data_IF_765252396584
#
_entry.id   IF_765252396584
#
_cell.length_a   1.000
_cell.length_b   1.000
_cell.length_c   1.000
_cell.angle_alpha   90.00
_cell.angle_beta   90.00
_cell.angle_gamma   90.00
#
_symmetry.space_group_name_H-M   'P 1'
#
loop_
_entity.id
_entity.type
_entity.pdbx_description
1 polymer ?
#
# COMPACT_ATOMS: atom_id res chain seq x y z
N UNK A 1 26.07 -16.10 -9.61
CA UNK A 1 25.65 -15.96 -10.60
C UNK A 1 24.74 -14.64 -11.14
N UNK A 2 24.82 -14.08 -12.25
CA UNK A 2 24.46 -12.62 -12.70
C UNK A 2 22.97 -13.00 -13.26
N UNK A 3 22.42 -14.18 -13.26
CA UNK A 3 21.13 -14.67 -13.89
C UNK A 3 19.99 -14.23 -12.55
N UNK A 4 20.44 -14.00 -11.69
CA UNK A 4 19.74 -13.89 -10.66
C UNK A 4 19.40 -12.17 -10.31
N UNK A 5 19.88 -11.12 -10.96
CA UNK A 5 19.08 -10.00 -11.33
C UNK A 5 18.36 -9.34 -11.97
N UNK A 6 17.41 -9.67 -12.19
CA UNK A 6 16.02 -9.90 -12.77
C UNK A 6 15.33 -8.18 -12.82
N UNK A 7 15.52 -7.90 -14.15
CA UNK A 7 14.76 -6.09 -14.29
C UNK A 7 13.60 -6.42 -13.39
N UNK A 8 12.51 -7.16 -13.56
CA UNK A 8 11.89 -7.16 -13.04
C UNK A 8 11.84 -7.15 -11.18
N UNK A 9 12.45 -7.71 -10.75
CA UNK A 9 12.83 -8.10 -9.54
C UNK A 9 13.14 -6.68 -9.05
N UNK A 10 14.27 -6.12 -9.54
CA UNK A 10 14.92 -4.55 -9.45
C UNK A 10 13.37 -3.77 -9.25
N UNK A 11 12.93 -3.47 -10.48
CA UNK A 11 11.47 -2.71 -10.06
C UNK A 11 10.52 -3.06 -9.16
N UNK A 12 10.60 -4.13 -9.00
CA UNK A 12 9.42 -4.31 -7.69
C UNK A 12 10.76 -4.19 -6.07
N UNK A 13 11.90 -4.20 -6.29
CA UNK A 13 12.73 -3.74 -5.02
C UNK A 13 12.53 -2.08 -4.84
N UNK A 14 12.35 -1.66 -6.25
CA UNK A 14 12.40 0.24 -6.00
C UNK A 14 10.82 0.51 -6.10
N UNK A 15 9.97 -0.08 -6.39
CA UNK A 15 8.47 0.52 -5.84
C UNK A 15 8.44 0.00 -4.69
N UNK A 16 8.87 -0.95 -3.80
CA UNK A 16 8.75 -1.39 -2.32
C UNK A 16 9.35 -1.01 -1.35
N UNK A 17 9.99 0.04 -1.85
CA UNK A 17 11.28 1.12 -1.26
C UNK A 17 11.89 0.13 -0.59
N UNK A 18 12.42 -0.71 -1.11
CA UNK A 18 13.75 -1.27 -0.74
C UNK A 18 15.31 -0.51 -0.78
N UNK A 19 15.25 0.43 -1.78
CA UNK A 19 16.79 1.63 -2.12
C UNK A 19 16.53 3.00 -1.54
N UNK A 20 15.46 3.22 -0.53
CA UNK A 20 14.74 4.46 0.07
C UNK A 20 16.60 4.71 0.92
N UNK A 21 17.00 3.84 0.90
CA UNK A 21 18.50 4.31 2.25
C UNK A 21 19.16 4.72 0.95
N UNK A 22 19.54 4.34 -0.02
CA UNK A 22 20.63 4.84 -1.14
C UNK A 22 19.88 6.43 -2.00
N UNK A 23 18.90 5.95 -2.20
CA UNK A 23 18.17 7.16 -2.96
C UNK A 23 16.56 6.74 -2.36
N UNK A 24 16.16 8.50 -1.74
CA UNK A 24 14.80 8.74 -1.74
C UNK A 24 13.96 8.10 -3.14
N UNK A 25 14.66 8.92 -4.09
CA UNK A 25 13.59 9.14 -4.73
C UNK A 25 13.33 8.04 -6.12
N UNK A 26 12.35 7.12 -5.28
CA UNK A 26 12.35 5.60 -6.25
C UNK A 26 11.47 5.94 -7.81
N UNK A 27 11.32 7.18 -8.27
CA UNK A 27 10.81 7.37 -9.36
C UNK A 27 11.81 7.42 -10.29
N UNK A 28 12.85 7.97 -9.90
CA UNK A 28 13.95 8.48 -10.52
C UNK A 28 15.13 7.12 -10.86
N UNK A 29 15.02 6.31 -9.65
CA UNK A 29 15.53 5.47 -9.96
C UNK A 29 14.84 4.02 -10.82
N UNK A 30 13.91 3.94 -10.40
CA UNK A 30 12.93 3.47 -11.81
C UNK A 30 13.13 3.92 -13.13
N UNK A 31 13.50 4.55 -13.26
CA UNK A 31 13.83 5.88 -14.48
C UNK A 31 15.34 4.85 -15.81
N UNK A 32 16.18 4.89 -14.38
CA UNK A 32 17.54 4.52 -14.82
C UNK A 32 17.95 3.01 -14.58
N UNK A 33 17.08 2.38 -14.09
CA UNK A 33 17.24 0.62 -13.30
C UNK A 33 17.82 -0.51 -14.84
N UNK A 34 17.40 -0.12 -15.83
CA UNK A 34 17.29 -0.92 -16.50
C UNK A 34 19.41 -0.46 -17.36
N UNK A 35 18.99 0.74 -17.38
CA UNK A 35 20.61 1.17 -18.04
C UNK A 35 21.29 0.89 -17.11
N UNK A 36 21.48 0.52 -15.90
CA UNK A 36 22.45 0.48 -14.11
C UNK A 36 22.45 -0.91 -14.58
N UNK A 37 21.62 -1.75 -14.74
CA UNK A 37 21.51 -3.39 -14.67
C UNK A 37 22.37 -3.42 -15.85
N UNK A 38 22.35 -2.85 -17.04
CA UNK A 38 22.72 -3.40 -18.36
C UNK A 38 24.44 -3.31 -18.15
N UNK A 39 24.56 -1.90 -17.86
CA UNK A 39 26.37 -1.47 -17.82
C UNK A 39 26.78 -2.16 -16.96
N UNK A 40 25.92 -3.04 -15.31
CA UNK A 40 26.62 -3.84 -14.50
C UNK A 40 27.31 -5.14 -15.05
N UNK A 41 25.98 -6.03 -15.98
CA UNK A 41 26.91 -6.53 -16.52
C UNK A 41 27.59 -6.59 -17.76
N UNK A 42 27.40 -5.60 -18.28
CA UNK A 42 28.78 -5.62 -19.62
C UNK A 42 29.97 -5.05 -18.74
N UNK A 43 30.32 -4.59 -17.84
CA UNK A 43 31.31 -4.61 -16.71
C UNK A 43 31.51 -6.29 -16.38
N UNK A 44 31.00 -6.77 -15.96
CA UNK A 44 31.21 -7.74 -15.41
C UNK A 44 31.29 -9.19 -16.39
N UNK A 45 31.02 -9.03 -17.63
CA UNK A 45 31.56 -9.61 -18.92
C UNK A 45 32.79 -9.47 -19.41
N UNK A 46 33.06 -8.00 -19.74
CA UNK A 46 34.68 -7.72 -19.59
C UNK A 46 35.28 -7.91 -18.67
N UNK A 47 35.32 -7.98 -17.59
CA UNK A 47 36.14 -8.39 -16.49
C UNK A 47 35.85 -9.98 -16.37
N UNK A 48 35.24 -10.87 -16.41
CA UNK A 48 35.11 -12.15 -16.56
C UNK A 48 35.74 -12.86 -18.59
N UNK A 49 36.06 -11.77 -19.52
CA UNK A 49 36.97 -12.35 -20.37
C UNK A 49 37.75 -11.78 -20.39
N UNK A 50 38.60 -11.22 -19.52
CA UNK A 50 39.97 -10.96 -18.94
C UNK A 50 40.73 -9.87 -19.26
N UNK A 51 39.70 -9.23 -20.08
CA UNK A 51 40.14 -7.86 -20.46
C UNK A 51 40.57 -6.42 -19.66
N UNK A 52 41.18 -6.90 -18.48
CA UNK A 52 41.71 -5.99 -18.23
C UNK A 52 42.81 -5.20 -18.67
N UNK A 53 42.03 -3.85 -18.87
CA UNK A 53 42.96 -2.57 -19.91
C UNK A 53 44.42 -2.49 -18.42
N UNK A 54 45.22 -3.14 -19.08
CA UNK A 54 47.01 -3.09 -18.05
C UNK A 54 47.55 -1.90 -18.72
N UNK A 55 46.59 -0.63 -18.78
CA UNK A 55 47.08 1.27 -18.81
C UNK A 55 46.08 1.77 -18.55
N UNK A 56 45.37 1.56 -17.46
CA UNK A 56 44.40 2.05 -16.75
C UNK A 56 44.86 2.59 -15.56
N UNK A 57 46.58 1.66 -14.97
CA UNK A 57 47.00 1.89 -13.89
C UNK A 57 48.80 3.37 -13.75
N UNK A 58 48.54 3.47 -14.56
CA UNK A 58 49.92 4.28 -14.96
C UNK A 58 48.98 5.66 -15.45
N UNK A 59 49.37 7.09 -13.74
CA UNK A 59 49.12 8.30 -13.84
C UNK A 59 48.30 8.75 -14.01
N UNK A 60 47.51 9.44 -12.77
CA UNK A 60 47.09 10.08 -12.02
C UNK A 60 45.06 9.08 -11.58
N UNK A 61 45.14 9.94 -9.76
CA UNK A 61 44.34 9.77 -9.09
C UNK A 61 43.15 8.49 -9.37
N UNK A 62 43.03 7.64 -8.81
CA UNK A 62 41.85 6.62 -8.49
C UNK A 62 40.35 6.88 -8.88
N UNK A 63 39.85 7.68 -9.64
CA UNK A 63 38.41 8.14 -9.90
C UNK A 63 37.71 8.17 -11.05
N UNK A 64 38.99 7.81 -12.57
CA UNK A 64 38.37 7.63 -13.47
C UNK A 64 38.13 6.07 -14.29
N UNK A 65 38.82 4.95 -13.53
CA UNK A 65 38.73 3.79 -13.73
C UNK A 65 37.00 3.03 -14.17
N UNK A 66 36.11 3.89 -13.33
CA UNK A 66 34.66 3.54 -13.28
C UNK A 66 34.33 4.80 -14.08
N UNK A 67 34.80 5.23 -14.98
CA UNK A 67 34.28 6.31 -15.80
C UNK A 67 33.26 5.93 -17.06
N UNK A 68 32.95 4.88 -17.39
CA UNK A 68 31.80 4.82 -18.49
C UNK A 68 31.06 3.38 -17.76
N UNK A 69 30.18 3.54 -16.38
CA UNK A 69 29.55 2.82 -16.04
C UNK A 69 28.57 3.26 -15.24
N UNK A 70 28.76 5.13 -15.20
CA UNK A 70 28.57 5.68 -14.03
C UNK A 70 26.84 6.12 -14.67
N UNK A 71 25.55 5.78 -14.40
CA UNK A 71 24.33 5.89 -15.13
C UNK A 71 23.98 6.87 -13.70
N UNK A 72 23.64 7.90 -14.02
CA UNK A 72 23.17 9.42 -13.45
C UNK A 72 21.94 9.08 -13.33
N UNK A 73 21.64 9.60 -11.82
CA UNK A 73 20.03 8.84 -11.55
C UNK A 73 19.96 10.67 -11.70
N UNK A 74 18.47 10.68 -12.92
CA UNK A 74 18.00 12.47 -12.86
C UNK A 74 17.49 12.68 -12.27
N UNK A 75 17.54 14.03 -11.68
CA UNK A 75 16.93 14.60 -10.77
C UNK A 75 15.33 15.11 -11.47
N UNK A 76 14.30 13.94 -10.62
CA UNK A 76 13.13 13.69 -10.90
C UNK A 76 12.18 14.24 -9.88
N UNK A 77 10.88 14.77 -9.98
CA UNK A 77 10.05 14.80 -8.95
C UNK A 77 9.78 13.37 -8.25
N UNK A 78 9.74 13.35 -7.34
CA UNK A 78 9.08 11.88 -6.95
C UNK A 78 7.80 11.91 -6.91
N UNK A 79 7.22 10.47 -6.72
CA UNK A 79 5.98 9.99 -6.84
C UNK A 79 5.54 10.72 -5.55
N UNK A 80 4.15 11.41 -5.95
CA UNK A 80 3.26 11.71 -4.20
C UNK A 80 2.74 10.14 -3.31
N UNK A 81 2.75 10.59 -2.28
CA UNK A 81 2.65 9.83 -1.32
C UNK A 81 1.58 8.75 -1.61
N UNK A 82 0.31 8.75 -1.48
CA UNK A 82 -0.63 8.32 -2.55
C UNK A 82 0.03 7.08 -3.45
N UNK A 83 1.00 6.77 -4.38
CA UNK A 83 1.02 6.59 -5.63
C UNK A 83 2.27 5.37 -5.11
N UNK A 84 3.31 6.22 -4.11
CA UNK A 84 4.30 5.26 -3.37
C UNK A 84 3.76 3.72 -1.99
N UNK A 85 2.44 4.48 -1.62
CA UNK A 85 1.62 3.63 -0.74
C UNK A 85 0.98 2.50 -1.43
N UNK A 86 0.59 3.05 -3.08
CA UNK A 86 0.10 1.59 -3.74
C UNK A 86 1.00 0.39 -4.55
N UNK A 87 2.13 1.15 -4.25
CA UNK A 87 3.39 0.22 -4.82
C UNK A 87 3.96 -0.52 -3.67
N UNK A 88 4.13 0.22 -2.74
CA UNK A 88 4.21 -0.63 -1.39
C UNK A 88 3.38 -1.72 -1.23
N UNK A 89 2.01 -1.60 -0.81
CA UNK A 89 0.91 -2.58 -1.02
C UNK A 89 0.42 -3.12 -1.90
N UNK A 90 1.25 -3.22 -3.70
CA UNK A 90 1.14 -4.13 -4.44
C UNK A 90 1.91 -4.97 -4.53
N UNK A 91 3.56 -4.64 -4.03
CA UNK A 91 4.46 -5.44 -4.03
C UNK A 91 4.52 -5.88 -3.19
N UNK A 92 4.18 -5.36 -1.70
CA UNK A 92 4.27 -6.11 -0.40
C UNK A 92 3.18 -6.86 0.32
N UNK A 93 1.94 -6.46 -0.15
CA UNK A 93 1.04 -6.42 0.41
C UNK A 93 0.51 -5.94 1.77
N UNK A 94 1.16 -4.78 2.04
CA UNK A 94 1.07 -3.75 3.15
C UNK A 94 1.75 -2.59 3.19
N UNK A 95 1.96 -1.81 3.97
CA UNK A 95 2.55 -0.54 4.11
C UNK A 95 3.50 -0.14 4.67
N UNK A 96 4.60 -0.30 4.20
CA UNK A 96 5.94 0.58 4.81
C UNK A 96 6.04 1.84 5.46
N UNK A 97 6.27 2.47 4.35
CA UNK A 97 6.54 4.01 4.57
C UNK A 97 5.42 4.76 5.74
N UNK A 98 4.57 4.88 5.31
CA UNK A 98 3.54 5.57 6.04
C UNK A 98 1.98 5.01 5.81
N UNK A 99 1.58 5.18 6.82
CA UNK A 99 -0.26 4.53 6.96
C UNK A 99 -1.20 5.37 5.93
N UNK A 100 -2.06 5.01 5.14
CA UNK A 100 -2.93 5.93 4.32
C UNK A 100 -3.80 6.90 5.07
N UNK A 101 -3.82 6.79 6.61
CA UNK A 101 -4.82 7.18 7.42
C UNK A 101 -3.92 8.41 7.83
N UNK A 102 -2.86 8.25 7.67
CA UNK A 102 -1.84 9.39 8.69
C UNK A 102 -2.09 11.02 8.17
N UNK A 103 -2.06 11.44 9.65
CA UNK A 103 -2.76 13.05 9.08
C UNK A 103 -3.97 12.93 9.32
N UNK A 104 -4.64 12.10 9.79
CA UNK A 104 -6.29 11.77 9.61
C UNK A 104 -6.78 11.46 10.76
N UNK A 105 -6.05 11.19 11.62
CA UNK A 105 -6.23 10.71 13.01
C UNK A 105 -7.83 11.50 13.96
N UNK A 106 -7.59 12.47 13.52
CA UNK A 106 -8.56 13.61 14.09
C UNK A 106 -9.58 13.41 13.47
N UNK A 107 -9.94 13.11 12.22
CA UNK A 107 -11.19 13.06 11.52
C UNK A 107 -11.25 11.83 11.72
N UNK A 108 -10.87 10.83 11.73
CA UNK A 108 -11.36 9.80 12.20
C UNK A 108 -11.96 9.30 13.45
N UNK A 109 -11.65 9.85 14.57
CA UNK A 109 -11.72 10.24 15.80
C UNK A 109 -13.53 10.66 15.85
N UNK A 110 -13.64 12.02 15.23
CA UNK A 110 -14.67 12.77 15.03
C UNK A 110 -16.03 11.86 14.35
N UNK A 111 -16.00 10.72 13.29
CA UNK A 111 -16.51 10.29 12.58
C UNK A 111 -16.79 8.83 13.15
N UNK A 112 -16.56 8.25 14.40
CA UNK A 112 -16.36 6.82 15.22
C UNK A 112 -16.97 7.01 16.51
N UNK A 113 -17.45 6.24 17.14
CA UNK A 113 -17.64 6.07 18.52
C UNK A 113 -16.32 5.48 19.41
N UNK A 114 -15.77 4.60 18.73
CA UNK A 114 -14.57 3.50 18.94
C UNK A 114 -13.58 3.51 18.24
N UNK A 115 -12.51 2.56 18.50
CA UNK A 115 -11.47 2.59 17.23
C UNK A 115 -11.68 1.27 17.04
N UNK A 116 -11.72 0.34 15.90
CA UNK A 116 -12.02 -0.96 15.75
C UNK A 116 -10.72 -1.83 16.73
N UNK A 117 -10.05 -1.73 16.83
CA UNK A 117 -9.32 -2.41 18.02
C UNK A 117 -10.17 -1.93 19.34
N UNK A 118 -11.00 -1.04 19.42
CA UNK A 118 -11.16 -1.44 21.09
C UNK A 118 -13.00 -2.00 21.35
N UNK A 119 -13.35 -1.76 19.94
CA UNK A 119 -14.85 -2.81 19.46
C UNK A 119 -14.42 -4.28 19.71
N UNK A 120 -13.39 -4.66 19.50
CA UNK A 120 -12.94 -6.31 18.84
C UNK A 120 -12.93 -6.71 20.57
N UNK A 121 -11.67 -5.59 21.25
CA UNK A 121 -11.83 -5.98 22.83
C UNK A 121 -12.81 -6.00 23.27
N UNK A 122 -13.95 -5.63 23.27
CA UNK A 122 -15.03 -5.09 24.03
C UNK A 122 -15.97 -5.99 23.55
N UNK A 123 -15.86 -6.73 22.75
CA UNK A 123 -17.10 -7.01 21.95
C UNK A 123 -17.63 -8.27 22.57
N UNK A 124 -17.16 -9.26 23.22
CA UNK A 124 -17.61 -10.15 24.12
C UNK A 124 -18.02 -9.81 25.43
N UNK A 125 -18.21 -8.43 26.05
CA UNK A 125 -19.07 -7.71 27.22
C UNK A 125 -19.96 -6.89 26.46
N UNK A 126 -20.10 -6.84 25.42
CA UNK A 126 -20.60 -5.91 25.14
C UNK A 126 -22.13 -6.10 24.34
N UNK A 127 -21.95 -7.63 24.11
CA UNK A 127 -22.90 -8.49 23.69
C UNK A 127 -23.54 -8.03 22.01
N UNK A 128 -23.92 -9.23 21.39
CA UNK A 128 -24.68 -8.89 20.06
C UNK A 128 -25.82 -8.35 19.79
N UNK A 129 -25.50 -7.96 18.69
CA UNK A 129 -27.02 -7.00 18.20
C UNK A 129 -26.62 -5.31 18.90
N UNK A 130 -25.44 -5.11 19.10
CA UNK A 130 -25.34 -3.61 19.80
C UNK A 130 -24.70 -2.66 18.64
N UNK A 131 -25.67 -1.76 18.65
CA UNK A 131 -25.16 -0.48 17.11
C UNK A 131 -24.10 0.03 17.53
N UNK A 132 -22.67 0.30 16.81
CA UNK A 132 -21.77 1.02 16.93
C UNK A 132 -21.68 1.77 15.82
N UNK A 133 -20.94 2.74 15.97
CA UNK A 133 -20.52 3.63 15.10
C UNK A 133 -18.73 3.78 14.31
N UNK A 134 -18.62 3.22 13.51
CA UNK A 134 -16.73 3.07 13.23
C UNK A 134 -16.57 3.94 12.23
N UNK A 135 -15.60 4.33 11.43
CA UNK A 135 -14.69 5.11 10.79
C UNK A 135 -13.40 4.21 10.22
N UNK A 136 -12.97 4.07 8.96
CA UNK A 136 -11.99 3.75 8.44
C UNK A 136 -11.72 3.84 6.95
N UNK A 137 -10.59 3.44 6.13
CA UNK A 137 -9.80 3.35 5.17
C UNK A 137 -10.96 1.33 4.60
N UNK A 138 -11.67 1.49 3.79
CA UNK A 138 -11.95 0.25 2.88
C UNK A 138 -10.90 -0.50 2.39
N UNK A 139 -10.15 -1.34 2.98
CA UNK A 139 -8.82 -2.11 2.12
C UNK A 139 -9.81 -3.75 1.27
N UNK A 140 -10.84 -4.07 1.59
CA UNK A 140 -11.12 -4.76 0.45
C UNK A 140 -12.82 -4.76 0.37
N UNK A 141 -12.76 -4.86 -0.63
CA UNK A 141 -14.96 -5.36 -0.88
C UNK A 141 -15.11 -6.47 -2.27
N UNK A 142 -15.11 -7.20 -1.31
CA UNK A 142 -15.89 -8.41 -1.55
C UNK A 142 -17.17 -8.72 -1.80
N UNK A 143 -18.06 -8.62 -3.74
CA UNK A 143 -19.04 -8.83 -3.48
C UNK A 143 -19.39 -10.10 -4.02
N UNK A 144 -20.62 -10.51 -3.82
CA UNK A 144 -21.02 -11.74 -3.74
C UNK A 144 -22.97 -11.56 -3.84
N UNK A 145 -23.35 -12.85 -4.41
CA UNK A 145 -24.62 -13.21 -4.24
C UNK A 145 -25.24 -13.92 -3.99
N UNK A 146 -26.38 -13.70 -3.24
CA UNK A 146 -26.66 -15.33 -2.41
C UNK A 146 -27.58 -16.14 -3.02
N UNK A 147 -28.04 -16.98 -2.66
CA UNK A 147 -28.43 -18.68 -3.30
C UNK A 147 -29.92 -17.95 -4.01
N UNK A 148 -30.47 -17.66 -3.34
CA UNK A 148 -31.83 -16.45 -3.96
C UNK A 148 -31.73 -15.15 -4.74
N UNK A 149 -30.37 -15.18 -5.57
CA UNK A 149 -30.17 -13.68 -6.41
C UNK A 149 -29.73 -12.78 -5.78
N UNK A 150 -29.94 -12.76 -4.36
CA UNK A 150 -30.24 -10.98 -3.72
C UNK A 150 -28.18 -10.61 -3.93
N UNK A 151 -27.86 -9.86 -3.67
CA UNK A 151 -26.80 -8.64 -4.24
C UNK A 151 -26.12 -8.61 -2.49
N UNK A 152 -25.01 -8.92 -2.16
CA UNK A 152 -24.54 -8.17 -0.72
C UNK A 152 -22.73 -8.26 -1.14
N UNK A 153 -22.34 -7.75 0.00
CA UNK A 153 -20.75 -7.56 0.36
C UNK A 153 -20.96 -7.68 1.24
N UNK A 154 -19.14 -8.20 1.51
CA UNK A 154 -17.99 -8.13 2.44
C UNK A 154 -17.05 -7.31 2.74
N UNK A 155 -17.07 -6.20 3.17
CA UNK A 155 -16.40 -4.69 3.09
C UNK A 155 -15.41 -5.05 4.40
N UNK A 156 -14.30 -4.67 4.56
CA UNK A 156 -13.28 -5.01 5.21
C UNK A 156 -12.54 -3.21 5.07
N UNK A 157 -12.71 -2.66 6.70
CA UNK A 157 -11.76 -1.24 6.51
C UNK A 157 -10.74 -1.54 7.75
N UNK A 158 -10.12 -0.42 7.94
CA UNK A 158 -9.24 -0.70 8.77
C UNK A 158 -9.44 0.88 9.37
N UNK A 159 -8.82 0.72 10.27
CA UNK A 159 -7.74 1.85 11.30
C UNK A 159 -6.72 2.14 11.43
N UNK A 160 -6.35 2.85 12.39
CA UNK A 160 -4.53 2.70 12.69
C UNK A 160 -4.14 1.64 13.26
N UNK A 161 -4.89 0.69 14.09
CA UNK A 161 -4.81 -0.35 15.08
C UNK A 161 -5.36 -1.75 14.75
N UNK A 162 -6.54 -1.27 14.01
CA UNK A 162 -7.06 -2.93 13.76
C UNK A 162 -7.99 -2.92 12.35
N UNK A 163 -8.45 -4.25 11.68
CA UNK A 163 -9.09 -3.95 10.67
C UNK A 163 -10.49 -4.72 11.25
N UNK A 164 -11.75 -4.62 10.25
CA UNK A 164 -13.18 -5.73 10.84
C UNK A 164 -13.74 -5.76 9.29
N UNK A 165 -14.43 -7.36 9.17
CA UNK A 165 -15.71 -7.26 8.49
C UNK A 165 -16.93 -6.77 8.60
N UNK A 166 -17.05 -5.78 7.78
CA UNK A 166 -18.68 -5.62 7.78
C UNK A 166 -19.46 -5.46 6.19
N UNK A 167 -20.47 -6.73 7.14
CA UNK A 167 -21.51 -7.35 6.16
C UNK A 167 -22.69 -6.29 5.68
N UNK A 168 -22.86 -5.96 4.31
CA UNK A 168 -23.89 -4.99 3.58
C UNK A 168 -25.04 -6.13 3.00
N UNK A 169 -25.80 -5.89 3.43
CA UNK A 169 -27.14 -6.87 2.85
C UNK A 169 -28.20 -5.93 1.92
N UNK A 170 -29.10 -6.67 1.35
CA UNK A 170 -30.08 -5.81 0.89
C UNK A 170 -30.21 -4.28 0.46
N UNK A 171 -31.00 -3.44 1.54
CA UNK A 171 -31.00 -2.05 0.91
C UNK A 171 -29.65 -1.07 1.41
N UNK A 172 -29.39 -1.73 2.50
CA UNK A 172 -28.10 -0.99 3.00
C UNK A 172 -26.83 -1.22 1.68
N UNK A 173 -27.11 -2.92 1.21
CA UNK A 173 -25.71 -2.97 0.14
C UNK A 173 -26.19 -2.26 -1.05
N UNK A 174 -27.84 -2.05 -1.80
CA UNK A 174 -28.06 -1.09 -3.03
C UNK A 174 -27.87 0.21 -2.55
N UNK A 175 -27.96 0.62 -1.62
CA UNK A 175 -28.28 2.28 -1.31
C UNK A 175 -25.80 2.43 -1.22
N UNK A 176 -24.92 1.68 -0.59
CA UNK A 176 -24.01 1.78 -0.65
C UNK A 176 -23.60 1.20 -2.06
N UNK A 177 -23.48 0.75 -2.70
CA UNK A 177 -23.06 -0.29 -3.76
C UNK A 177 -22.19 0.26 -4.36
N UNK A 178 -22.53 1.66 -5.08
CA UNK A 178 -21.66 2.47 -6.23
C UNK A 178 -20.36 3.43 -5.24
N UNK A 179 -20.50 3.58 -3.87
CA UNK A 179 -19.67 4.34 -3.47
C UNK A 179 -18.39 3.46 -2.67
N UNK A 180 -18.87 2.12 -2.58
CA UNK A 180 -18.18 0.87 -1.57
C UNK A 180 -17.22 0.83 -3.06
N UNK A 181 -15.74 1.17 -2.58
CA UNK A 181 -14.46 1.35 -3.56
C UNK A 181 -13.62 1.23 -2.44
N UNK A 182 -12.30 0.55 -2.73
CA UNK A 182 -11.25 0.36 -2.37
C UNK A 182 -10.40 1.88 -2.23
N UNK A 183 -9.62 2.17 -1.05
CA UNK A 183 -8.90 3.18 -0.63
C UNK A 183 -10.13 4.43 -0.61
N UNK A 184 -11.30 4.43 -0.06
CA UNK A 184 -12.56 5.00 0.44
C UNK A 184 -12.38 4.98 1.71
N UNK A 185 -12.53 6.28 2.38
CA UNK A 185 -12.60 6.77 3.63
C UNK A 185 -14.50 6.65 3.69
N UNK A 186 -14.62 5.88 4.78
CA UNK A 186 -16.07 5.60 5.20
C UNK A 186 -17.00 5.10 6.45
N UNK A 187 -17.75 6.09 6.77
CA UNK A 187 -17.92 5.75 8.42
C UNK A 187 -19.03 4.82 8.00
N UNK A 188 -19.47 3.85 9.24
CA UNK A 188 -20.29 2.72 9.10
C UNK A 188 -20.65 2.66 10.37
N UNK A 189 -22.17 2.89 10.23
CA UNK A 189 -23.22 2.09 11.45
C UNK A 189 -23.71 1.12 11.39
N UNK A 190 -23.60 0.66 12.39
CA UNK A 190 -24.16 -1.09 12.20
C UNK A 190 -24.00 -2.26 13.98
N UNK A 191 -25.04 -3.39 13.17
CA UNK A 191 -25.01 -4.30 14.43
C UNK A 191 -23.48 -4.97 14.98
N UNK A 192 -22.93 -5.18 15.64
CA UNK A 192 -22.51 -5.88 16.19
C UNK A 192 -22.43 -7.84 16.38
N UNK A 193 -21.92 -8.46 15.20
CA UNK A 193 -21.96 -9.73 15.25
C UNK A 193 -21.38 -10.54 15.77
N UNK A 194 -21.08 -11.31 16.81
CA UNK A 194 -19.86 -12.61 17.26
C UNK A 194 -19.84 -13.76 16.87
N UNK A 195 -19.14 -14.23 15.93
CA UNK A 195 -19.19 -15.65 15.35
C UNK A 195 -18.05 -16.64 15.43
N UNK A 196 -17.87 -17.53 16.26
CA UNK A 196 -16.56 -18.28 16.08
C UNK A 196 -15.63 -17.46 16.95
N UNK A 197 -16.01 -17.16 17.52
CA UNK A 197 -14.96 -15.79 18.09
C UNK A 197 -14.29 -14.63 17.91
N UNK A 198 -14.88 -14.38 16.34
CA UNK A 198 -14.30 -13.30 14.88
C UNK A 198 -15.81 -12.53 15.27
N UNK A 199 -15.38 -11.23 15.16
CA UNK A 199 -16.32 -9.87 15.31
C UNK A 199 -16.07 -9.24 14.10
N UNK A 200 -17.32 -8.99 13.74
CA UNK A 200 -18.11 -8.36 12.73
C UNK A 200 -18.88 -7.58 12.58
N UNK A 201 -19.33 -6.60 11.86
CA UNK A 201 -20.04 -5.89 11.92
C UNK A 201 -21.41 -5.82 10.81
N UNK A 202 -22.65 -6.38 11.22
CA UNK A 202 -23.39 -5.96 10.21
C UNK A 202 -23.99 -4.32 10.03
N UNK A 203 -24.08 -3.92 8.58
CA UNK A 203 -24.00 -2.76 8.20
C UNK A 203 -25.96 -2.13 7.77
N UNK A 204 -25.96 -0.68 8.76
CA UNK A 204 -27.26 -0.79 8.77
C UNK A 204 -27.35 0.48 8.19
N UNK A 205 -26.38 1.40 7.95
CA UNK A 205 -26.07 2.58 7.12
C UNK A 205 -24.55 3.06 6.91
N UNK A 206 -24.19 3.26 5.79
CA UNK A 206 -22.86 4.02 5.39
C UNK A 206 -22.84 5.05 4.66
N UNK A 207 -21.95 6.16 5.14
CA UNK A 207 -21.86 7.49 4.57
C UNK A 207 -20.28 7.50 4.23
N UNK A 208 -19.75 7.96 2.90
CA UNK A 208 -18.69 8.34 2.56
C UNK A 208 -18.10 9.26 3.06
N UNK A 209 -17.21 9.47 3.28
CA UNK A 209 -16.16 10.28 4.27
C UNK A 209 -15.87 11.42 3.08
N UNK A 210 -16.48 12.86 2.75
CA UNK A 210 -15.82 13.67 1.60
C UNK A 210 -14.57 14.43 1.84
N UNK A 211 -14.00 13.69 2.65
CA UNK A 211 -12.73 13.98 2.64
C UNK A 211 -11.63 13.47 1.42
N UNK A 212 -11.87 14.43 0.33
CA UNK A 212 -10.52 13.88 -0.87
C UNK A 212 -9.35 14.02 -0.23
N UNK A 213 -8.42 13.06 -0.19
CA UNK A 213 -7.56 12.51 0.73
C UNK A 213 -6.54 14.26 -0.51
N UNK A 214 -6.96 15.38 -0.30
CA UNK A 214 -6.29 16.73 -0.67
C UNK A 214 -4.98 17.13 -0.47
N UNK A 215 -4.25 16.69 -0.85
CA UNK A 215 -2.79 17.25 -0.24
C UNK A 215 -2.73 18.37 0.50
N UNK A 216 -1.92 18.46 1.38
CA UNK A 216 -1.88 20.06 1.79
C UNK A 216 -0.57 20.58 0.98
N UNK A 217 -1.49 21.68 0.32
CA UNK A 217 -0.44 22.62 -0.42
C UNK A 217 0.81 23.38 0.60
#
# INVERSE_FOLDING_TARGET
PLTALNRRLVESLIKAGAFDSIDPNRRALLTVHEAAIDSVVSLKRKQAEGQFDLFSDAEDGGAEAMGDASVTVPDLEEWDKKTKLNFEREMLGLYVSDHPLSGMQSILASLREMSIAHLVDRAKTMGEGQQVTLAGLVTNVDRRVSKKGNPWAIVTIEDMESSIQCMFFGKVYEAAAAELAVDAIVQIRGQVELRDETVSLRATEMQLSLIHISEPT
#
